data_IF_332987971417
#
_entry.id   IF_332987971417
#
_cell.length_a   1.000
_cell.length_b   1.000
_cell.length_c   1.000
_cell.angle_alpha   90.00
_cell.angle_beta   90.00
_cell.angle_gamma   90.00
#
_symmetry.space_group_name_H-M   'P 1'
#
loop_
_entity.id
_entity.type
_entity.pdbx_description
1 polymer ?
#
# COMPACT_ATOMS: atom_id res chain seq x y z
N UNK A 1 -14.76 13.76 24.94
CA UNK A 1 -13.43 14.49 25.64
C UNK A 1 -12.26 13.11 25.79
N UNK A 2 -13.04 11.67 26.52
CA UNK A 2 -11.96 10.93 26.54
C UNK A 2 -11.76 10.13 25.17
N UNK A 3 -12.55 10.14 24.23
CA UNK A 3 -12.34 9.51 22.64
C UNK A 3 -11.12 10.38 21.98
N UNK A 4 -11.22 11.57 21.67
CA UNK A 4 -10.18 12.97 21.27
C UNK A 4 -8.58 12.27 21.72
N UNK A 5 -8.99 12.44 23.09
CA UNK A 5 -7.79 11.64 24.09
C UNK A 5 -7.05 10.69 23.59
N UNK A 6 -7.30 9.98 23.03
CA UNK A 6 -7.17 8.29 22.89
C UNK A 6 -6.94 8.42 21.40
N UNK A 7 -7.58 9.19 20.82
CA UNK A 7 -6.81 9.20 19.83
C UNK A 7 -5.53 9.87 19.47
N UNK A 8 -5.30 10.83 20.08
CA UNK A 8 -3.87 12.10 19.93
C UNK A 8 -3.11 11.61 20.76
N UNK A 9 -3.44 11.39 21.91
CA UNK A 9 -2.21 10.79 22.70
C UNK A 9 -1.97 8.88 22.77
N UNK A 10 -2.59 8.73 22.05
CA UNK A 10 -2.09 7.08 21.75
C UNK A 10 -2.02 6.74 20.03
N UNK A 11 -3.28 6.32 19.31
CA UNK A 11 -3.40 6.30 17.91
C UNK A 11 -2.38 7.26 17.06
N UNK A 12 -2.36 8.68 17.27
CA UNK A 12 -1.94 9.68 16.52
C UNK A 12 -0.21 9.56 17.06
N UNK A 13 -0.17 9.23 17.88
CA UNK A 13 1.69 8.96 18.35
C UNK A 13 2.19 8.00 17.94
N UNK A 14 1.43 6.87 18.27
CA UNK A 14 1.80 5.25 17.51
C UNK A 14 1.96 5.50 16.02
N UNK A 15 1.08 6.21 15.37
CA UNK A 15 1.66 6.34 13.70
C UNK A 15 2.52 7.12 13.28
N UNK A 16 2.69 8.29 14.25
CA UNK A 16 4.07 9.20 13.79
C UNK A 16 5.44 8.52 14.40
N UNK A 17 5.57 7.43 15.39
CA UNK A 17 6.32 6.25 15.36
C UNK A 17 6.46 5.65 14.29
N UNK A 18 5.72 4.97 13.75
CA UNK A 18 5.02 4.02 12.22
C UNK A 18 5.72 4.76 11.41
N UNK A 19 5.38 5.84 10.83
CA UNK A 19 6.15 7.04 10.09
C UNK A 19 7.61 6.85 10.18
N UNK A 20 8.19 7.18 11.29
CA UNK A 20 9.43 7.53 11.72
C UNK A 20 10.41 6.34 11.80
N UNK A 21 9.76 4.77 11.89
CA UNK A 21 10.16 4.05 11.31
C UNK A 21 10.30 3.79 9.93
N UNK A 22 9.16 3.83 9.17
CA UNK A 22 9.40 3.85 7.71
C UNK A 22 10.38 4.41 6.93
N UNK A 23 10.69 5.78 7.49
CA UNK A 23 11.43 6.81 7.36
C UNK A 23 12.62 6.24 7.50
N UNK A 24 13.13 6.04 8.39
CA UNK A 24 14.49 5.49 8.27
C UNK A 24 15.21 4.06 7.69
N UNK A 25 14.59 3.66 6.93
CA UNK A 25 14.81 2.32 6.17
C UNK A 25 15.48 1.41 6.71
N UNK A 26 16.39 1.36 5.66
CA UNK A 26 17.95 0.21 6.29
C UNK A 26 18.33 0.83 7.68
N UNK A 27 18.29 2.19 7.95
CA UNK A 27 18.94 2.46 8.86
C UNK A 27 18.07 2.09 9.74
N UNK A 28 18.69 1.67 11.94
CA UNK A 28 17.81 1.33 12.47
C UNK A 28 17.26 2.32 12.94
N UNK A 29 15.99 2.77 13.82
CA UNK A 29 15.66 3.99 14.74
C UNK A 29 17.04 4.28 15.65
N UNK A 30 17.03 5.53 15.83
CA UNK A 30 17.29 6.29 17.33
C UNK A 30 16.56 5.34 18.31
N UNK A 31 17.87 4.93 19.46
CA UNK A 31 17.36 4.19 20.60
C UNK A 31 16.97 5.45 21.49
N UNK A 32 17.88 6.09 21.95
CA UNK A 32 16.86 7.21 22.63
C UNK A 32 15.70 7.83 22.45
N UNK A 33 15.36 8.04 21.05
CA UNK A 33 14.11 8.72 20.82
C UNK A 33 12.61 7.53 21.14
N UNK A 34 13.12 6.03 21.06
CA UNK A 34 12.36 5.19 20.96
C UNK A 34 12.29 4.92 22.80
N UNK A 35 12.78 5.38 23.27
CA UNK A 35 12.96 4.73 24.79
C UNK A 35 12.10 6.32 25.31
N UNK A 36 12.42 7.38 25.13
CA UNK A 36 11.61 8.59 25.08
C UNK A 36 10.21 8.76 24.52
N UNK A 37 9.85 8.06 23.47
CA UNK A 37 8.37 7.40 23.33
C UNK A 37 7.98 6.42 24.39
N UNK A 38 8.62 5.29 24.42
CA UNK A 38 8.20 4.49 25.61
C UNK A 38 7.72 4.98 26.44
N UNK A 39 8.90 5.83 27.17
CA UNK A 39 8.23 6.49 28.57
C UNK A 39 6.52 7.77 28.09
N UNK A 40 6.72 8.57 27.24
CA UNK A 40 5.82 9.49 27.14
C UNK A 40 4.62 8.69 26.84
N UNK A 41 4.78 7.63 26.05
CA UNK A 41 2.93 6.86 25.63
C UNK A 41 2.78 5.92 26.84
N UNK A 42 4.07 5.71 27.93
CA UNK A 42 3.06 5.02 29.04
C UNK A 42 2.56 5.83 29.90
N UNK A 43 3.07 7.21 29.99
CA UNK A 43 2.40 7.54 31.19
C UNK A 43 1.15 8.08 30.50
N UNK A 44 0.57 8.61 29.36
CA UNK A 44 -0.23 9.30 28.77
C UNK A 44 -1.63 8.19 28.41
N UNK A 45 -1.30 6.96 28.51
CA UNK A 45 -1.90 5.68 28.69
C UNK A 45 -2.62 5.44 29.67
N UNK A 46 -1.74 5.92 31.10
CA UNK A 46 -1.93 5.41 32.41
C UNK A 46 -3.51 5.57 32.79
N UNK A 47 -4.17 6.80 32.53
CA UNK A 47 -5.42 7.21 32.78
C UNK A 47 -6.88 5.83 32.18
N UNK A 48 -6.31 5.52 30.78
CA UNK A 48 -7.13 4.39 30.23
C UNK A 48 -6.76 3.04 30.70
N UNK A 49 -5.32 2.83 30.73
CA UNK A 49 -4.68 1.19 31.18
C UNK A 49 -4.12 1.19 31.91
N UNK A 50 -3.90 1.15 33.38
CA UNK A 50 -3.23 1.65 34.09
C UNK A 50 -2.37 0.45 34.43
N UNK A 51 -2.58 -0.27 34.51
CA UNK A 51 -2.34 -2.20 34.99
C UNK A 51 -1.34 -2.43 33.43
N UNK A 52 -1.62 -1.88 32.50
CA UNK A 52 -0.37 -1.99 31.26
C UNK A 52 0.14 -0.97 31.63
N UNK A 53 0.39 -0.09 31.54
CA UNK A 53 1.09 1.21 31.66
C UNK A 53 2.06 0.71 32.94
N UNK A 54 1.80 0.30 33.93
CA UNK A 54 2.30 0.05 35.38
C UNK A 54 3.67 -1.06 34.97
N UNK A 55 3.04 -2.35 34.21
CA UNK A 55 3.96 -3.35 33.72
C UNK A 55 4.94 -2.93 32.90
N UNK A 56 4.64 -1.65 31.99
CA UNK A 56 5.47 -1.09 30.83
C UNK A 56 6.61 -0.41 31.83
N UNK A 57 6.34 0.27 32.77
CA UNK A 57 7.03 1.61 33.46
C UNK A 57 8.33 0.75 34.82
N UNK A 58 7.53 -0.37 34.98
CA UNK A 58 8.42 -0.92 35.69
C UNK A 58 9.31 -2.44 35.33
N UNK A 59 8.83 -2.86 34.68
CA UNK A 59 9.36 -4.60 33.37
C UNK A 59 10.58 -3.89 32.34
N UNK A 60 9.45 -3.43 31.75
CA UNK A 60 10.59 -2.83 30.31
C UNK A 60 11.45 -1.73 30.76
N UNK A 61 10.81 -0.16 31.35
CA UNK A 61 11.52 0.88 31.41
C UNK A 61 12.33 0.62 32.92
N UNK A 62 12.45 -0.23 33.60
CA UNK A 62 12.97 -0.49 34.64
C UNK A 62 12.95 0.95 36.03
N UNK A 63 11.93 1.38 35.90
CA UNK A 63 11.52 3.35 36.75
C UNK A 63 11.17 2.92 38.15
N UNK A 64 11.54 3.11 38.96
CA UNK A 64 11.12 3.20 40.27
C UNK A 64 10.09 3.84 40.18
N UNK A 65 9.28 3.49 41.62
CA UNK A 65 8.08 4.28 42.17
C UNK A 65 6.69 3.38 41.24
N UNK A 66 5.60 4.25 41.24
CA UNK A 66 4.79 3.75 40.20
C UNK A 66 4.24 5.10 39.42
N UNK A 67 4.10 4.41 38.06
CA UNK A 67 3.31 5.35 36.49
C UNK A 67 2.64 6.58 37.48
N UNK A 68 1.42 5.88 38.40
CA UNK A 68 0.68 6.68 38.21
C UNK A 68 0.81 8.12 39.38
N UNK A 69 2.06 7.74 39.86
CA UNK A 69 2.85 9.23 40.49
C UNK A 69 3.64 9.69 39.66
N UNK A 70 3.96 9.80 38.76
CA UNK A 70 5.02 9.96 38.11
C UNK A 70 4.63 11.46 37.53
N UNK A 71 3.34 11.38 37.21
CA UNK A 71 2.90 13.11 36.47
C UNK A 71 2.48 12.85 35.01
N UNK A 72 2.44 13.93 34.21
CA UNK A 72 2.05 14.01 32.84
C UNK A 72 4.20 14.48 32.18
N UNK A 73 3.71 13.91 31.17
CA UNK A 73 5.10 13.88 30.07
C UNK A 73 5.42 15.59 30.11
N UNK A 74 6.82 16.04 30.59
CA UNK A 74 7.29 17.45 29.63
C UNK A 74 7.29 17.16 28.05
N UNK A 75 6.63 18.23 27.91
CA UNK A 75 6.91 18.87 25.90
C UNK A 75 7.84 20.04 25.91
N UNK A 76 8.67 19.85 25.11
CA UNK A 76 9.24 21.21 24.52
C UNK A 76 8.39 21.97 23.40
N UNK A 77 8.66 22.74 23.05
CA UNK A 77 8.03 23.41 21.79
C UNK A 77 8.46 23.05 20.37
N UNK A 78 7.54 22.54 19.42
CA UNK A 78 7.51 21.84 18.45
C UNK A 78 8.39 23.27 17.27
N UNK A 79 9.63 21.95 16.23
CA UNK A 79 10.20 22.73 15.47
C UNK A 79 9.24 22.72 14.22
N UNK A 80 8.58 24.43 14.27
CA UNK A 80 7.92 24.12 12.98
C UNK A 80 8.68 23.97 12.18
N UNK A 81 9.69 24.70 11.65
CA UNK A 81 10.60 24.44 10.32
C UNK A 81 10.75 22.91 9.84
N UNK A 82 10.92 22.43 10.85
CA UNK A 82 11.64 21.14 10.66
C UNK A 82 10.04 20.07 10.16
N UNK A 83 8.93 20.21 11.53
CA UNK A 83 7.93 19.84 10.83
C UNK A 83 6.82 19.99 9.45
N UNK A 84 7.32 21.46 8.87
CA UNK A 84 6.81 22.09 7.77
C UNK A 84 7.78 21.16 6.96
N UNK A 85 8.82 21.18 6.94
CA UNK A 85 9.88 20.71 6.00
C UNK A 85 9.72 18.65 5.38
N UNK A 86 9.60 17.99 6.86
CA UNK A 86 9.01 16.96 6.58
C UNK A 86 7.49 16.91 6.04
N UNK A 87 6.50 17.37 6.47
CA UNK A 87 5.12 17.55 5.67
C UNK A 87 5.43 17.42 4.26
N UNK A 88 6.17 18.84 3.81
CA UNK A 88 6.52 18.82 2.08
C UNK A 88 6.74 17.67 1.31
N UNK A 89 8.27 17.01 1.86
CA UNK A 89 8.75 15.84 1.51
C UNK A 89 7.60 14.83 1.66
N UNK A 90 6.99 14.43 2.27
CA UNK A 90 5.75 13.67 2.64
C UNK A 90 4.96 13.64 0.98
N UNK A 91 4.76 15.06 1.42
CA UNK A 91 3.44 15.11 0.69
C UNK A 91 3.64 15.36 -1.37
N UNK A 92 5.23 15.66 -1.34
CA UNK A 92 6.21 15.45 -2.64
C UNK A 92 6.11 14.08 -3.20
N UNK A 93 6.87 12.96 -1.91
CA UNK A 93 6.45 11.47 -2.07
C UNK A 93 5.90 11.27 -2.72
N UNK A 94 4.51 11.44 -2.21
CA UNK A 94 3.02 11.05 -2.61
C UNK A 94 2.65 11.56 -4.11
N UNK A 95 2.85 12.28 -4.24
CA UNK A 95 2.78 13.08 -5.70
C UNK A 95 3.75 12.24 -7.02
N UNK A 96 4.90 12.22 -6.11
CA UNK A 96 5.77 11.47 -7.46
C UNK A 96 5.10 9.96 -7.77
N UNK A 97 4.89 9.07 -6.77
CA UNK A 97 4.50 7.88 -6.16
C UNK A 97 3.31 7.83 -7.61
N UNK A 98 2.21 8.79 -7.00
CA UNK A 98 0.68 8.94 -8.07
C UNK A 98 1.27 9.05 -9.15
N UNK A 99 2.45 9.91 -9.74
CA UNK A 99 3.13 10.01 -10.87
C UNK A 99 3.46 8.70 -12.04
N UNK A 100 4.46 8.38 -11.20
CA UNK A 100 4.89 6.61 -11.38
C UNK A 100 3.77 6.05 -11.61
N UNK A 101 3.14 5.68 -10.57
CA UNK A 101 1.66 4.59 -10.76
C UNK A 101 1.16 5.56 -12.61
N UNK A 102 0.94 6.18 -12.27
CA UNK A 102 0.65 6.99 -13.73
C UNK A 102 1.27 6.57 -15.05
N UNK A 103 2.74 6.55 -14.70
CA UNK A 103 3.47 6.52 -15.66
C UNK A 103 3.56 4.61 -16.21
N UNK A 104 3.54 4.23 -14.64
CA UNK A 104 3.47 2.61 -15.37
C UNK A 104 2.05 1.74 -15.97
N UNK A 105 1.16 2.65 -15.61
CA UNK A 105 -0.49 2.25 -15.99
C UNK A 105 -0.33 2.97 -17.15
N UNK A 106 0.11 4.46 -17.48
CA UNK A 106 -0.33 5.17 -18.47
C UNK A 106 1.18 5.67 -19.39
N UNK A 107 2.08 5.07 -19.31
CA UNK A 107 3.21 4.37 -20.72
C UNK A 107 2.49 3.28 -21.48
N UNK A 108 0.56 3.00 -21.48
CA UNK A 108 -0.19 2.47 -22.69
C UNK A 108 -0.84 3.55 -23.31
N UNK A 109 -0.35 4.18 -23.79
CA UNK A 109 -0.95 4.52 -25.56
C UNK A 109 -1.45 2.79 -25.80
N UNK A 110 -2.86 3.06 -25.93
CA UNK A 110 -3.53 1.62 -26.09
C UNK A 110 -4.69 0.59 -25.00
N UNK A 111 -5.66 1.36 -24.80
CA UNK A 111 -6.85 -0.03 -24.56
C UNK A 111 -6.52 -1.42 -24.31
N UNK A 112 -6.34 -1.31 -25.40
CA UNK A 112 -6.03 -3.06 -26.32
C UNK A 112 -5.19 -3.89 -25.52
N UNK A 113 -3.80 -3.53 -24.39
CA UNK A 113 -2.99 -4.25 -23.52
C UNK A 113 -3.36 -4.04 -22.26
N UNK A 114 -4.67 -3.64 -21.38
CA UNK A 114 -4.91 -4.38 -20.53
C UNK A 114 -6.01 -5.61 -20.36
N UNK A 115 -6.58 -5.67 -21.63
CA UNK A 115 -7.53 -6.90 -21.28
C UNK A 115 -6.74 -8.06 -22.22
N UNK A 116 -5.70 -7.90 -23.06
CA UNK A 116 -4.61 -8.95 -23.40
C UNK A 116 -4.05 -9.27 -22.47
N UNK A 117 -3.47 -8.64 -21.19
CA UNK A 117 -2.65 -9.50 -20.30
C UNK A 117 -3.92 -9.93 -19.51
N UNK A 118 -4.88 -9.32 -18.66
CA UNK A 118 -5.84 -10.49 -18.18
C UNK A 118 -6.01 -11.88 -18.39
N UNK A 119 -6.24 -11.90 -19.90
CA UNK A 119 -6.33 -13.43 -20.80
C UNK A 119 -5.42 -13.88 -20.33
N UNK A 120 -4.05 -13.13 -20.53
CA UNK A 120 -2.39 -14.09 -20.40
C UNK A 120 -2.85 -14.43 -18.60
N UNK A 121 -3.22 -14.02 -17.97
CA UNK A 121 -2.83 -14.14 -16.09
C UNK A 121 -3.55 -15.10 -16.34
N UNK A 122 -4.84 -15.18 -16.72
CA UNK A 122 -6.17 -16.41 -16.45
C UNK A 122 -5.68 -17.23 -17.50
N UNK A 123 -5.01 -17.50 -18.47
CA UNK A 123 -5.08 -18.90 -19.68
C UNK A 123 -5.35 -19.95 -19.19
N UNK A 124 -4.54 -20.36 -17.77
CA UNK A 124 -4.81 -21.66 -17.22
C UNK A 124 -6.52 -22.12 -16.63
N UNK A 125 -6.99 -21.17 -16.15
CA UNK A 125 -8.20 -21.11 -15.83
C UNK A 125 -9.34 -21.26 -17.24
N UNK A 126 -8.62 -20.60 -18.00
CA UNK A 126 -10.05 -20.51 -18.84
C UNK A 126 -9.42 -21.80 -20.21
N UNK A 127 -8.59 -22.69 -20.19
CA UNK A 127 -8.18 -23.84 -20.90
C UNK A 127 -9.37 -25.12 -19.89
N UNK A 128 -8.91 -24.69 -18.30
CA UNK A 128 -9.97 -25.51 -17.76
C UNK A 128 -11.67 -25.80 -17.72
N UNK A 129 -11.87 -24.24 -17.72
CA UNK A 129 -13.67 -23.71 -18.24
C UNK A 129 -13.91 -24.65 -19.39
N UNK A 130 -12.86 -24.20 -20.07
CA UNK A 130 -13.53 -24.10 -21.33
C UNK A 130 -12.98 -26.23 -22.30
N UNK A 131 -12.51 -26.87 -21.25
CA UNK A 131 -12.24 -28.03 -21.63
C UNK A 131 -11.06 -28.42 -22.81
N UNK A 132 -10.04 -27.02 -23.04
CA UNK A 132 -9.32 -26.74 -24.22
C UNK A 132 -7.82 -27.63 -23.85
N UNK A 133 -6.92 -28.55 -24.53
CA UNK A 133 -5.50 -28.52 -24.37
C UNK A 133 -4.89 -27.54 -24.56
N UNK A 134 -4.96 -26.79 -25.93
CA UNK A 134 -4.46 -25.47 -26.37
C UNK A 134 -5.42 -24.30 -26.26
N UNK A 135 -4.87 -23.11 -25.91
CA UNK A 135 -5.82 -21.82 -25.97
C UNK A 135 -4.39 -20.54 -26.01
N UNK A 136 -4.49 -20.02 -26.98
CA UNK A 136 -3.53 -19.02 -27.27
C UNK A 136 -4.83 -17.17 -27.50
N UNK A 137 -3.83 -16.18 -27.28
CA UNK A 137 -4.45 -15.30 -26.85
C UNK A 137 -3.20 -14.15 -27.64
N UNK A 138 -3.81 -13.43 -28.64
CA UNK A 138 -3.47 -12.51 -29.38
C UNK A 138 -4.06 -10.90 -29.57
N UNK A 139 -3.01 -10.25 -29.90
CA UNK A 139 -3.43 -8.93 -29.75
C UNK A 139 -4.29 -8.79 -31.27
N UNK A 140 -5.48 -7.38 -31.49
CA UNK A 140 -6.15 -7.44 -32.87
C UNK A 140 -5.21 -6.88 -33.33
N UNK A 141 -4.16 -6.18 -33.54
CA UNK A 141 -3.46 -5.85 -34.13
C UNK A 141 -2.33 -6.90 -34.24
N UNK A 142 -2.51 -7.27 -34.19
CA UNK A 142 -1.39 -8.75 -34.98
C UNK A 142 -1.26 -9.46 -36.25
N UNK A 143 -0.73 -8.93 -37.15
CA UNK A 143 -0.70 -9.24 -38.48
C UNK A 143 -0.78 -10.77 -38.65
N UNK A 144 -0.06 -11.47 -37.90
CA UNK A 144 0.25 -12.75 -37.52
C UNK A 144 -1.37 -13.78 -37.04
N UNK A 145 -1.90 -12.90 -36.27
CA UNK A 145 -3.39 -14.02 -35.63
C UNK A 145 -4.06 -14.18 -36.80
N UNK A 146 -4.46 -13.38 -38.11
CA UNK A 146 -5.21 -13.36 -38.88
C UNK A 146 -4.70 -15.18 -39.71
N UNK A 147 -3.45 -15.31 -40.00
CA UNK A 147 -3.01 -16.36 -40.49
C UNK A 147 -3.25 -17.60 -39.31
N UNK A 148 -2.82 -17.64 -38.23
CA UNK A 148 -3.66 -18.55 -37.33
C UNK A 148 -4.95 -18.89 -37.28
N UNK A 149 -5.55 -18.18 -37.85
CA UNK A 149 -7.18 -18.35 -37.77
C UNK A 149 -7.71 -19.25 -38.75
N UNK A 150 -6.67 -19.37 -39.85
CA UNK A 150 -7.21 -20.06 -40.94
C UNK A 150 -8.68 -19.90 -41.57
N UNK A 151 -9.56 -21.02 -41.70
CA UNK A 151 -10.67 -21.08 -42.14
C UNK A 151 -11.51 -19.60 -42.08
N UNK A 152 -11.56 -19.96 -40.73
CA UNK A 152 -12.19 -18.82 -39.50
C UNK A 152 -11.49 -16.96 -39.78
N UNK A 153 -10.49 -16.84 -40.18
CA UNK A 153 -10.22 -15.50 -40.60
C UNK A 153 -10.95 -14.70 -41.00
N UNK A 154 -12.12 -15.46 -42.01
CA UNK A 154 -13.15 -14.31 -42.06
C UNK A 154 -13.99 -13.33 -41.20
N UNK A 155 -14.24 -14.22 -39.89
CA UNK A 155 -15.05 -13.18 -38.75
C UNK A 155 -14.19 -12.82 -38.09
N UNK A 156 -12.72 -13.03 -38.26
CA UNK A 156 -12.22 -11.62 -37.63
C UNK A 156 -12.52 -10.23 -38.42
N UNK A 157 -12.85 -10.21 -39.78
CA UNK A 157 -13.08 -9.12 -39.94
C UNK A 157 -14.53 -8.57 -40.41
N UNK A 158 -15.28 -9.68 -39.87
CA UNK A 158 -16.84 -9.68 -39.97
C UNK A 158 -17.40 -8.68 -38.72
N UNK A 159 -16.58 -8.98 -37.83
CA UNK A 159 -16.74 -9.14 -36.29
C UNK A 159 -16.27 -7.73 -35.95
N UNK A 160 -16.78 -6.29 -35.63
CA UNK A 160 -16.21 -5.43 -35.12
C UNK A 160 -15.57 -5.48 -33.77
N UNK A 161 -14.19 -5.74 -33.87
CA UNK A 161 -13.05 -5.76 -32.75
C UNK A 161 -13.79 -4.63 -32.14
N UNK A 162 -13.97 -4.52 -30.75
CA UNK A 162 -14.71 -3.45 -29.48
C UNK A 162 -13.57 -3.79 -28.01
N UNK A 163 -13.34 -3.07 -27.47
CA UNK A 163 -12.85 -2.97 -26.28
C UNK A 163 -13.35 -3.86 -25.36
N UNK A 164 -13.30 -4.92 -24.95
CA UNK A 164 -14.00 -5.29 -23.58
C UNK A 164 -14.90 -6.59 -24.34
N UNK A 165 -14.64 -7.04 -25.47
CA UNK A 165 -15.81 -8.10 -26.14
C UNK A 165 -14.46 -8.89 -26.76
N UNK A 166 -13.29 -9.59 -26.33
CA UNK A 166 -12.90 -10.21 -27.42
C UNK A 166 -13.55 -11.43 -28.13
N UNK A 167 -12.62 -11.72 -29.26
CA UNK A 167 -14.12 -12.78 -30.34
C UNK A 167 -12.99 -14.11 -30.74
N UNK A 168 -13.27 -14.94 -30.02
CA UNK A 168 -12.79 -16.48 -29.69
C UNK A 168 -12.83 -17.15 -31.24
N UNK A 169 -11.77 -17.75 -31.58
CA UNK A 169 -11.81 -18.52 -32.48
C UNK A 169 -11.51 -20.06 -32.04
N UNK A 170 -12.66 -21.05 -32.85
CA UNK A 170 -12.22 -22.68 -31.93
C UNK A 170 -11.58 -23.13 -33.17
N UNK A 171 -10.19 -24.01 -33.36
CA UNK A 171 -9.98 -24.71 -34.50
C UNK A 171 -10.09 -25.72 -34.40
N UNK A 172 -10.32 -26.77 -34.95
CA UNK A 172 -10.70 -28.37 -34.99
C UNK A 172 -9.71 -29.15 -35.82
#
# INVERSE_FOLDING_TARGET
MFREALKVGFYDLQAARDEYSFSCGVRSMNRDLLWHFMDVQTQLITPICPHYAEYVWKELLNKDGFVVSAGWPDADSPDLTLKSANKYLQDSIISMRKLLQKQVLGSKEGKEKGEIEVLWENLDLIKRQLGLEHVEVFSANDEGAQGRAGQHGELLRSTPLSSGSPTPIFLS
#
